data_IF_201765045973
#
_entry.id   IF_201765045973
#
_cell.length_a   1.000
_cell.length_b   1.000
_cell.length_c   1.000
_cell.angle_alpha   90.00
_cell.angle_beta   90.00
_cell.angle_gamma   90.00
#
_symmetry.space_group_name_H-M   'P 1'
#
loop_
_entity.id
_entity.type
_entity.pdbx_description
1 polymer ?
#
# COMPACT_ATOMS: atom_id res chain seq x y z
N UNK A 1 -20.57 17.86 16.20
CA UNK A 1 -19.23 16.86 16.17
C UNK A 1 -18.58 17.40 15.10
N UNK A 2 -17.43 17.66 15.51
CA UNK A 2 -16.66 18.62 13.82
C UNK A 2 -15.53 17.73 14.12
N UNK A 3 -15.64 17.24 12.65
CA UNK A 3 -14.51 15.97 11.89
C UNK A 3 -13.55 16.74 12.58
N UNK A 4 -12.62 15.88 13.03
CA UNK A 4 -11.22 16.67 12.50
C UNK A 4 -10.35 16.57 11.79
N UNK A 5 -9.91 17.66 11.06
CA UNK A 5 -9.34 17.19 9.70
C UNK A 5 -8.69 16.18 9.39
N UNK A 6 -8.48 15.21 8.79
CA UNK A 6 -8.07 13.74 8.50
C UNK A 6 -6.40 14.23 8.48
N UNK A 7 -5.46 13.64 8.75
CA UNK A 7 -3.93 14.07 8.32
C UNK A 7 -3.88 13.20 7.15
N UNK A 8 -2.73 14.13 6.09
CA UNK A 8 -2.14 13.18 4.79
C UNK A 8 -1.82 12.06 5.78
N UNK A 9 -1.30 11.52 4.50
CA UNK A 9 -0.01 10.07 4.42
C UNK A 9 1.04 11.25 4.64
N UNK A 10 2.15 10.10 4.95
CA UNK A 10 3.56 10.98 5.21
C UNK A 10 4.28 10.56 3.83
N UNK A 11 4.80 11.55 3.89
CA UNK A 11 5.88 11.40 2.02
C UNK A 11 6.57 9.91 1.69
N UNK A 12 7.10 8.94 3.09
CA UNK A 12 7.60 8.34 3.00
C UNK A 12 6.66 6.79 3.00
N UNK A 13 5.57 6.88 3.70
CA UNK A 13 4.36 6.07 3.44
C UNK A 13 4.00 6.10 1.87
N UNK A 14 3.84 7.22 1.19
CA UNK A 14 3.15 7.39 0.22
C UNK A 14 3.98 6.30 -0.86
N UNK A 15 5.44 7.23 -1.11
CA UNK A 15 6.57 6.17 -1.73
C UNK A 15 6.89 5.25 -1.71
N UNK A 16 6.03 4.39 -0.53
CA UNK A 16 6.10 2.87 -0.23
C UNK A 16 5.07 2.67 -0.42
N UNK A 17 4.18 2.84 -0.52
CA UNK A 17 2.71 2.08 -1.14
C UNK A 17 2.93 2.10 -2.59
N UNK A 18 3.82 3.58 -3.25
CA UNK A 18 3.82 2.93 -4.68
C UNK A 18 4.78 2.28 -5.33
N UNK A 19 6.20 2.39 -4.16
CA UNK A 19 6.80 1.04 -4.23
C UNK A 19 6.73 -0.47 -4.45
N UNK A 20 5.87 -0.61 -3.70
CA UNK A 20 5.14 -2.05 -3.56
C UNK A 20 4.04 -2.44 -3.85
N UNK A 21 3.18 -1.70 -4.02
CA UNK A 21 2.00 -2.10 -4.68
C UNK A 21 1.79 -1.68 -5.87
N UNK A 22 0.65 -2.72 -6.85
CA UNK A 22 0.73 -2.85 -8.06
C UNK A 22 -0.94 -1.62 -8.19
N UNK A 23 -0.77 -1.27 -9.60
CA UNK A 23 -2.72 -0.70 -9.67
C UNK A 23 -3.76 -1.53 -9.73
N UNK A 24 -2.98 -2.70 -9.83
CA UNK A 24 -4.40 -3.84 -9.43
C UNK A 24 -4.65 -4.13 -8.15
N UNK A 25 -3.28 -4.86 -7.48
CA UNK A 25 -3.74 -4.70 -6.23
C UNK A 25 -4.59 -3.84 -5.87
N UNK A 26 -4.53 -2.51 -5.68
CA UNK A 26 -5.19 -0.97 -5.08
C UNK A 26 -6.45 -0.81 -5.70
N UNK A 27 -6.72 -1.41 -7.50
CA UNK A 27 -8.32 -1.54 -7.84
C UNK A 27 -8.67 -3.11 -7.01
N UNK A 28 -7.90 -4.06 -6.46
CA UNK A 28 -8.71 -5.16 -6.07
C UNK A 28 -9.22 -4.64 -4.20
N UNK A 29 -8.14 -3.72 -3.52
CA UNK A 29 -8.62 -3.03 -2.38
C UNK A 29 -9.58 -2.38 -2.32
N UNK A 30 -9.95 -1.69 -3.52
CA UNK A 30 -10.83 -0.57 -3.86
C UNK A 30 -12.54 -1.30 -3.41
N UNK A 31 -12.31 -2.32 -4.47
CA UNK A 31 -13.66 -2.89 -4.64
C UNK A 31 -13.81 -3.76 -2.85
N UNK A 32 -13.13 -4.43 -2.46
CA UNK A 32 -13.28 -5.23 -1.54
C UNK A 32 -13.88 -4.06 0.13
N UNK A 33 -13.36 -2.88 -0.71
CA UNK A 33 -13.89 -1.61 0.28
C UNK A 33 -14.58 -0.75 0.13
N UNK A 34 -15.48 -0.94 -0.87
CA UNK A 34 -16.34 -0.43 -1.54
C UNK A 34 -16.05 1.13 -1.73
N UNK A 35 -15.17 1.35 -2.16
CA UNK A 35 -14.08 2.68 -2.15
C UNK A 35 -14.13 2.65 -3.70
N UNK A 36 -13.85 4.30 -4.44
CA UNK A 36 -12.95 4.54 -5.67
C UNK A 36 -12.00 4.59 -5.78
N UNK A 37 -11.08 3.79 -6.13
CA UNK A 37 -9.57 3.85 -6.82
C UNK A 37 -9.44 4.93 -6.68
N UNK A 38 -10.00 5.65 -7.75
CA UNK A 38 -9.97 7.67 -8.26
C UNK A 38 -9.59 8.21 -6.68
N UNK A 39 -10.74 8.14 -5.51
CA UNK A 39 -10.41 7.79 -4.40
C UNK A 39 -9.25 7.40 -3.35
N UNK A 40 -8.86 6.81 -3.96
CA UNK A 40 -7.42 5.66 -3.17
C UNK A 40 -6.34 6.34 -3.34
N UNK A 41 -6.34 6.25 -4.94
CA UNK A 41 -5.05 7.39 -5.11
C UNK A 41 -4.57 8.75 -5.31
N UNK A 42 -6.18 9.69 -4.87
CA UNK A 42 -6.02 10.63 -4.31
C UNK A 42 -5.13 10.77 -2.91
N UNK A 43 -5.28 9.53 -2.06
CA UNK A 43 -5.38 9.42 -0.66
C UNK A 43 -3.33 9.27 -0.94
N UNK A 44 -3.16 8.16 -1.42
CA UNK A 44 -1.92 7.71 -1.56
C UNK A 44 -0.86 9.24 -2.10
N UNK A 45 -1.18 9.50 -2.99
CA UNK A 45 -0.70 10.88 -3.49
C UNK A 45 -0.89 12.56 -3.16
N UNK A 46 -1.74 12.30 -1.52
CA UNK A 46 -1.45 13.05 -0.87
C UNK A 46 -2.41 14.06 -1.29
N UNK A 47 -3.49 13.81 -2.38
CA UNK A 47 -4.66 15.10 -2.76
C UNK A 47 -5.29 15.26 -1.79
N UNK A 48 -5.70 13.90 -1.27
CA UNK A 48 -6.80 14.03 -0.23
C UNK A 48 -6.37 13.61 1.30
N UNK A 49 -7.09 14.36 2.27
CA UNK A 49 -6.93 13.72 3.86
C UNK A 49 -7.45 12.56 4.33
N UNK A 50 -7.04 11.45 5.32
CA UNK A 50 -7.44 10.16 5.90
C UNK A 50 -8.71 10.81 6.53
N UNK A 51 -9.72 10.07 6.08
CA UNK A 51 -11.01 10.02 7.14
C UNK A 51 -11.38 9.44 7.48
N UNK A 52 -12.57 8.76 8.55
CA UNK A 52 -12.14 7.43 9.22
C UNK A 52 -12.89 6.22 8.38
N UNK A 53 -13.87 6.90 7.38
CA UNK A 53 -14.60 6.14 6.44
C UNK A 53 -13.37 5.17 5.29
N UNK A 54 -12.07 6.13 5.12
CA UNK A 54 -10.94 5.36 4.44
C UNK A 54 -9.29 5.03 4.96
N UNK A 55 -9.87 4.86 6.29
CA UNK A 55 -9.00 4.61 7.35
C UNK A 55 -8.32 3.07 6.93
N UNK A 56 -9.74 1.97 6.87
CA UNK A 56 -9.71 1.21 6.46
C UNK A 56 -9.32 0.59 5.55
N UNK A 57 -9.46 1.14 4.35
CA UNK A 57 -8.70 1.38 2.94
C UNK A 57 -7.52 1.68 2.73
N UNK A 58 -6.82 2.55 3.44
CA UNK A 58 -5.63 2.70 3.48
C UNK A 58 -4.58 1.90 4.07
N UNK A 59 -5.21 1.20 5.55
CA UNK A 59 -4.42 0.17 6.10
C UNK A 59 -4.65 -0.88 5.39
N UNK A 60 -4.97 -1.45 4.75
CA UNK A 60 -5.20 -2.36 4.04
C UNK A 60 -4.50 -2.58 2.60
N UNK A 61 -4.28 -1.31 2.24
CA UNK A 61 -3.14 -0.80 1.33
C UNK A 61 -1.68 -1.04 1.41
N UNK A 62 -1.66 -0.56 3.01
CA UNK A 62 -0.42 -0.61 3.44
C UNK A 62 0.14 -1.80 3.94
N UNK A 63 -0.62 -2.58 4.16
CA UNK A 63 -0.74 -4.36 4.86
C UNK A 63 0.10 -4.95 3.88
N UNK A 64 -0.96 -4.51 2.56
CA UNK A 64 -0.66 -5.34 1.14
C UNK A 64 1.13 -5.06 0.67
N UNK A 65 1.55 -3.41 0.75
CA UNK A 65 2.64 -3.30 0.59
C UNK A 65 3.84 -3.93 1.56
N UNK A 66 3.12 -3.77 2.42
CA UNK A 66 4.66 -4.84 3.59
C UNK A 66 4.36 -6.43 3.14
N UNK A 67 3.12 -6.44 2.79
CA UNK A 67 3.18 -8.39 2.25
C UNK A 67 3.77 -8.66 1.19
N UNK A 68 3.85 -7.98 0.10
CA UNK A 68 4.29 -7.32 -1.44
C UNK A 68 6.03 -7.48 -0.78
N UNK A 69 6.76 -6.93 0.25
CA UNK A 69 8.13 -6.67 0.35
C UNK A 69 8.68 -7.76 1.02
N UNK A 70 7.90 -8.01 1.95
CA UNK A 70 7.91 -9.61 2.49
C UNK A 70 8.46 -10.31 1.85
N UNK A 71 7.64 -11.27 0.77
CA UNK A 71 7.90 -11.55 -0.63
C UNK A 71 8.45 -11.79 -1.26
N UNK A 72 9.04 -10.53 -1.73
CA UNK A 72 9.88 -10.57 -2.44
C UNK A 72 11.39 -10.70 -1.96
N UNK A 73 11.96 -10.19 -0.55
CA UNK A 73 12.79 -10.16 0.32
C UNK A 73 12.86 -11.80 0.30
N UNK A 74 12.02 -12.43 0.50
CA UNK A 74 11.98 -14.24 0.46
C UNK A 74 12.52 -15.22 -0.34
N UNK A 75 11.71 -14.41 -1.63
CA UNK A 75 12.27 -14.50 -3.23
C UNK A 75 13.89 -14.56 -3.61
N UNK A 76 14.27 -13.54 -2.99
CA UNK A 76 15.42 -12.93 -2.70
C UNK A 76 16.55 -13.93 -1.99
N UNK A 77 16.27 -13.92 -1.27
CA UNK A 77 16.97 -14.97 0.24
C UNK A 77 17.25 -16.20 -0.78
N UNK A 78 15.84 -16.82 -1.52
CA UNK A 78 16.04 -18.34 -1.55
C UNK A 78 16.66 -18.30 -2.84
N UNK A 79 16.78 -17.49 -4.02
CA UNK A 79 17.33 -17.17 -5.13
C UNK A 79 18.70 -17.01 -4.93
N UNK A 80 19.23 -16.15 -4.18
CA UNK A 80 21.09 -16.11 -3.75
C UNK A 80 21.20 -17.54 -3.12
N UNK A 81 20.39 -18.13 -2.38
CA UNK A 81 20.91 -19.40 -1.61
C UNK A 81 21.40 -20.26 -2.89
N UNK A 82 20.12 -20.23 -4.11
CA UNK A 82 20.44 -21.50 -5.32
C UNK A 82 21.69 -20.45 -5.59
N UNK A 83 21.68 -19.32 -6.15
CA UNK A 83 23.02 -19.42 -6.64
C UNK A 83 24.70 -19.54 -6.29
N UNK A 84 24.35 -19.22 -4.97
CA UNK A 84 25.72 -19.63 -4.12
C UNK A 84 26.05 -21.57 -4.06
N UNK A 85 25.07 -22.23 -3.98
CA UNK A 85 25.11 -23.74 -3.87
C UNK A 85 25.16 -23.99 -5.78
N UNK A 86 25.07 -22.80 -6.67
CA UNK A 86 25.41 -23.49 -7.64
C UNK A 86 26.82 -23.42 -8.21
N UNK A 87 28.15 -22.52 -7.53
CA UNK A 87 29.62 -22.42 -7.24
C UNK A 87 30.16 -23.68 -7.18
#
# INVERSE_FOLDING_TARGET
MALQPGNYISVDMSNYIEQWTTTDEQKEIAIAHDCSIELGRKLIRRERKITENNLAFITAIIAKAVENRKDRISIDTKTNKKALNLI
#
